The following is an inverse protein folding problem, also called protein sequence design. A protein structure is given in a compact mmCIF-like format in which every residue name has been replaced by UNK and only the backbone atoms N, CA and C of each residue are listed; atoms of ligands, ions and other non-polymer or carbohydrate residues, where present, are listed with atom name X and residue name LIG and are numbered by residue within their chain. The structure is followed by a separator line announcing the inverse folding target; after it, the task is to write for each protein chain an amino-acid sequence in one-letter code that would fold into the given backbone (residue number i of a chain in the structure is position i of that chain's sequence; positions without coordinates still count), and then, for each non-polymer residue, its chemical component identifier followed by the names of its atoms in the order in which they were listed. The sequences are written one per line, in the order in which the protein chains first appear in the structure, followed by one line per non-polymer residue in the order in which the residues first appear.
data_IF_402931143177
#
_entry.id   IF_402931143177
#
_cell.length_a   1.000
_cell.length_b   1.000
_cell.length_c   1.000
_cell.angle_alpha   90.00
_cell.angle_beta   90.00
_cell.angle_gamma   90.00
#
_symmetry.space_group_name_H-M   'P 1'
#
loop_
_entity.id
_entity.type
_entity.pdbx_description
1 polymer ?
#
# COMPACT_ATOMS: atom_id res chain seq x y z
N UNK A 1 8.75 -14.40 -18.41
CA UNK A 1 9.73 -13.00 -17.18
C UNK A 1 9.22 -12.49 -16.32
N UNK A 2 8.76 -13.21 -15.50
CA UNK A 2 8.35 -13.06 -14.08
C UNK A 2 8.72 -11.77 -13.39
N UNK A 3 7.96 -10.45 -13.39
CA UNK A 3 8.31 -9.43 -12.91
C UNK A 3 7.99 -9.22 -11.39
N UNK A 4 8.68 -9.81 -10.19
CA UNK A 4 8.37 -10.54 -9.17
C UNK A 4 8.55 -8.79 -8.40
N UNK A 5 8.20 -7.71 -8.47
CA UNK A 5 7.94 -6.48 -8.51
C UNK A 5 6.90 -6.38 -6.79
N UNK A 6 7.45 -6.68 -5.63
CA UNK A 6 6.71 -6.88 -4.46
C UNK A 6 6.26 -5.36 -4.05
N UNK A 7 6.59 -4.41 -4.49
CA UNK A 7 6.28 -3.21 -4.32
C UNK A 7 6.51 -1.84 -5.32
N UNK A 8 5.73 -1.27 -5.32
CA UNK A 8 5.30 0.21 -6.39
C UNK A 8 5.77 1.05 -5.60
N UNK A 9 6.70 2.41 -5.73
CA UNK A 9 6.10 3.99 -5.11
C UNK A 9 5.33 4.74 -6.37
N UNK A 10 4.85 5.10 -6.14
CA UNK A 10 4.34 6.42 -7.30
C UNK A 10 4.29 7.63 -6.12
N UNK A 11 5.31 8.40 -7.15
CA UNK A 11 5.41 9.71 -6.43
C UNK A 11 4.60 10.85 -7.53
N UNK A 12 4.31 11.87 -7.46
CA UNK A 12 3.51 12.92 -8.14
C UNK A 12 3.69 14.50 -7.45
N UNK A 13 3.58 15.57 -8.46
CA UNK A 13 3.38 16.55 -7.77
C UNK A 13 2.16 17.06 -8.02
N UNK A 14 0.78 15.92 -9.19
CA UNK A 14 0.06 16.61 -8.75
C UNK A 14 -0.83 15.05 -8.30
N UNK A 15 -1.50 15.28 -7.72
CA UNK A 15 -2.37 14.39 -6.81
C UNK A 15 -3.42 13.47 -7.53
N UNK A 16 -4.26 14.69 -7.93
CA UNK A 16 -4.75 13.32 -9.28
C UNK A 16 -4.20 12.37 -10.21
N UNK A 17 -3.17 12.40 -10.67
CA UNK A 17 -2.15 11.95 -11.48
C UNK A 17 -1.40 10.62 -10.74
N UNK A 18 -1.57 10.92 -9.33
CA UNK A 18 -0.82 9.87 -8.44
C UNK A 18 -2.38 8.80 -8.05
N UNK A 19 -3.72 9.33 -7.89
CA UNK A 19 -4.95 8.92 -7.50
C UNK A 19 -5.36 7.83 -8.97
N UNK A 20 -4.92 8.32 -10.14
CA UNK A 20 -5.17 7.51 -10.99
C UNK A 20 -4.47 6.43 -11.71
N UNK A 21 -2.69 6.51 -11.22
CA UNK A 21 -2.05 5.81 -11.46
C UNK A 21 -2.34 4.63 -10.42
N UNK A 22 -2.58 4.86 -9.18
CA UNK A 22 -3.28 3.91 -8.29
C UNK A 22 -4.57 2.98 -8.49
N UNK A 23 -5.29 3.78 -8.99
CA UNK A 23 -6.56 3.47 -9.84
C UNK A 23 -6.27 2.20 -11.27
N UNK A 24 -5.36 2.43 -11.50
CA UNK A 24 -4.85 1.61 -12.69
C UNK A 24 -4.40 0.22 -12.21
N UNK A 25 -3.65 0.50 -11.49
CA UNK A 25 -2.77 -0.85 -10.78
C UNK A 25 -4.25 -1.49 -9.99
N UNK A 26 -5.05 -1.32 -9.39
CA UNK A 26 -6.20 -1.58 -8.48
C UNK A 26 -6.53 -2.80 -9.89
N UNK A 27 -7.36 -1.85 -10.75
CA UNK A 27 -8.11 -2.12 -11.74
C UNK A 27 -7.34 -3.56 -12.92
N UNK A 28 -6.00 -3.83 -12.72
CA UNK A 28 -5.18 -4.82 -13.22
C UNK A 28 -5.23 -5.63 -12.32
N UNK A 29 -5.56 -5.50 -11.02
CA UNK A 29 -5.45 -6.48 -10.15
C UNK A 29 -7.12 -6.93 -9.03
N UNK A 30 -7.84 -6.74 -10.22
CA UNK A 30 -9.13 -6.64 -10.02
C UNK A 30 -9.55 -7.51 -8.54
N UNK A 31 -9.05 -8.83 -8.68
CA UNK A 31 -9.66 -9.81 -7.44
C UNK A 31 -8.71 -10.15 -6.77
N UNK A 32 -8.00 -8.96 -6.14
CA UNK A 32 -7.02 -8.71 -5.15
C UNK A 32 -7.75 -8.26 -3.90
N UNK A 33 -7.65 -8.79 -2.59
CA UNK A 33 -8.59 -7.91 -1.55
C UNK A 33 -7.36 -6.53 -1.49
N UNK A 34 -7.89 -5.35 -0.88
CA UNK A 34 -7.20 -4.46 -1.78
C UNK A 34 -7.48 -3.90 0.10
N UNK A 35 -6.26 -3.59 0.67
CA UNK A 35 -6.10 -2.36 2.19
C UNK A 35 -5.59 -0.91 1.50
N UNK A 36 -6.09 0.31 2.00
CA UNK A 36 -5.72 1.34 1.62
C UNK A 36 -6.01 2.17 3.28
N UNK A 37 -4.58 2.34 3.62
CA UNK A 37 -4.12 3.32 4.79
C UNK A 37 -3.74 4.79 3.84
N UNK A 38 -4.44 5.60 5.61
CA UNK A 38 -3.85 6.97 4.84
C UNK A 38 -2.55 7.23 6.10
N UNK A 39 -1.07 7.86 5.32
CA UNK A 39 -0.51 7.84 5.99
C UNK A 39 -0.07 8.37 7.28
N UNK A 40 -0.83 9.42 7.75
CA UNK A 40 -1.07 10.61 8.68
C UNK A 40 -2.57 9.94 10.04
N UNK A 41 -3.07 8.43 9.79
CA UNK A 41 -4.30 7.58 10.25
C UNK A 41 -3.70 6.68 10.40
N UNK A 42 -2.47 6.03 10.00
CA UNK A 42 -1.75 4.69 10.41
C UNK A 42 -1.40 4.50 11.85
N UNK A 43 -1.57 3.47 12.61
CA UNK A 43 -1.51 3.02 14.15
C UNK A 43 -0.06 2.06 13.73
N UNK A 44 0.54 2.12 15.10
CA UNK A 44 1.48 0.92 14.95
C UNK A 44 0.93 -0.42 14.85
N UNK A 45 1.43 -1.34 14.30
CA UNK A 45 0.64 -2.72 14.02
C UNK A 45 -0.48 -2.79 12.72
N UNK A 46 -0.52 -1.26 12.19
CA UNK A 46 -1.73 -1.49 11.42
C UNK A 46 -0.90 -1.86 9.86
N UNK A 47 0.28 -2.22 9.68
CA UNK A 47 1.32 -2.15 8.64
C UNK A 47 1.17 -3.65 8.64
N UNK A 48 1.70 -4.09 10.13
CA UNK A 48 1.96 -5.75 10.29
C UNK A 48 0.74 -6.93 10.06
N UNK A 49 -0.44 -6.03 10.66
CA UNK A 49 -1.95 -6.32 10.44
C UNK A 49 -1.61 -6.35 8.77
N UNK A 50 -1.82 -5.71 8.15
CA UNK A 50 -2.05 -5.61 6.64
C UNK A 50 -1.25 -6.61 5.96
N UNK A 51 0.26 -6.22 6.34
CA UNK A 51 1.16 -7.41 5.72
C UNK A 51 0.94 -9.09 6.33
N UNK A 52 0.26 -9.15 6.88
CA UNK A 52 0.40 -10.53 7.66
C UNK A 52 -0.42 -11.33 6.48
N UNK A 53 0.01 -12.73 6.60
CA UNK A 53 -0.34 -13.80 5.67
C UNK A 53 -1.84 -14.19 5.57
N UNK A 54 -2.56 -14.18 4.49
CA UNK A 54 -4.13 -13.94 4.56
C UNK A 54 -4.43 -15.85 4.76
N UNK A 55 -5.32 -16.18 5.65
CA UNK A 55 -6.08 -17.79 5.07
C UNK A 55 -6.83 -18.08 4.06
N UNK A 56 -7.48 -16.92 3.43
CA UNK A 56 -8.45 -17.00 2.36
C UNK A 56 -8.17 -15.88 1.25
N UNK A 57 -7.17 -15.43 1.00
CA UNK A 57 -6.75 -15.07 0.20
C UNK A 57 -5.77 -15.27 -0.91
N UNK A 58 -5.34 -15.51 -1.79
CA UNK A 58 -4.72 -16.09 -2.70
C UNK A 58 -3.68 -14.53 -3.33
N UNK A 59 -4.11 -13.58 -3.30
CA UNK A 59 -3.77 -12.35 -3.87
C UNK A 59 -4.36 -11.07 -3.04
N UNK A 60 -3.28 -9.78 -2.31
CA UNK A 60 -3.46 -8.80 -1.70
C UNK A 60 -2.74 -7.83 -2.32
N UNK A 61 -3.39 -6.68 -1.95
CA UNK A 61 -2.57 -4.91 -2.23
C UNK A 61 -3.04 -4.67 -1.02
N UNK A 62 -1.80 -3.39 -0.40
CA UNK A 62 -2.27 -2.58 0.22
C UNK A 62 -1.29 -1.04 -0.22
N UNK A 63 -2.41 -0.41 -0.02
CA UNK A 63 -1.68 1.10 -0.96
C UNK A 63 -1.31 1.90 0.76
N UNK A 64 -0.42 2.45 0.66
CA UNK A 64 -0.35 3.81 1.48
C UNK A 64 -0.24 5.06 1.00
N UNK A 65 -1.08 6.17 1.44
CA UNK A 65 -1.47 7.09 0.61
C UNK A 65 -0.68 7.85 1.49
N UNK A 66 -0.29 8.94 0.94
CA UNK A 66 0.46 10.00 1.81
C UNK A 66 1.64 9.50 2.53
N UNK A 67 2.25 8.72 1.94
CA UNK A 67 3.53 7.32 2.87
C UNK A 67 4.34 8.69 3.79
N UNK A 68 4.72 10.46 3.35
CA UNK A 68 5.49 10.73 4.18
C UNK A 68 4.73 11.21 5.48
N UNK A 69 3.94 11.69 5.60
CA UNK A 69 3.13 11.68 6.91
C UNK A 69 2.57 10.76 7.89
N UNK A 70 3.87 9.69 7.53
CA UNK A 70 3.54 8.51 8.62
C UNK A 70 4.23 9.12 10.00
N UNK A 71 3.70 8.75 10.99
CA UNK A 71 4.38 9.19 12.41
C UNK A 71 5.48 8.43 12.60
N UNK A 72 6.81 8.81 13.04
CA UNK A 72 7.68 8.36 13.17
C UNK A 72 7.70 6.74 14.13
N UNK A 73 7.10 6.56 14.96
CA UNK A 73 7.03 4.58 15.23
C UNK A 73 6.39 3.94 14.26
N UNK A 74 5.33 4.64 13.69
CA UNK A 74 5.23 3.56 12.59
C UNK A 74 6.36 3.75 11.30
N UNK A 75 7.17 4.51 11.03
CA UNK A 75 7.74 4.57 9.87
C UNK A 75 8.93 3.36 9.95
N UNK A 76 9.01 3.32 11.50
CA UNK A 76 10.08 1.90 12.17
C UNK A 76 9.79 1.10 11.63
N UNK A 77 8.43 0.87 11.34
CA UNK A 77 7.51 -0.55 11.19
C UNK A 77 7.67 -0.62 10.04
N UNK A 78 7.38 -0.10 9.30
CA UNK A 78 7.17 -0.10 7.46
C UNK A 78 8.95 -0.33 6.77
N UNK A 79 9.54 0.60 7.38
CA UNK A 79 11.21 0.40 7.24
C UNK A 79 11.53 -1.28 7.46
N UNK A 80 11.28 -1.49 7.85
CA UNK A 80 11.67 -3.79 8.00
C UNK A 80 11.32 -4.54 7.46
#
# INVERSE_FOLDING_TARGET
MVISTSLVLIQGAESVLVDRAVSEILKARAEAEVTQLDGAEVEIGQFADATAPSLFSESRILVIKDMQDLVMDVQEEVER
#
